data_IF_947098097791
#
_entry.id   IF_947098097791
#
_cell.length_a   1.000
_cell.length_b   1.000
_cell.length_c   1.000
_cell.angle_alpha   90.00
_cell.angle_beta   90.00
_cell.angle_gamma   90.00
#
_symmetry.space_group_name_H-M   'P 1'
#
loop_
_entity.id
_entity.type
_entity.pdbx_description
1 polymer ?
#
# COMPACT_ATOMS: atom_id res chain seq x y z
N UNK A 1 1.44 -0.14 -10.11
CA UNK A 1 0.00 0.22 -9.57
C UNK A 1 0.53 0.57 -8.23
N UNK A 2 0.34 1.70 -8.00
CA UNK A 2 0.58 2.74 -6.36
C UNK A 2 -0.99 1.84 -5.72
N UNK A 3 -0.36 1.56 -4.41
CA UNK A 3 -1.26 0.96 -3.54
C UNK A 3 -0.88 1.65 -2.22
N UNK A 4 -2.05 2.08 -1.31
CA UNK A 4 -1.50 2.05 0.15
C UNK A 4 -2.11 0.80 0.71
N UNK A 5 -1.39 0.34 1.55
CA UNK A 5 -1.43 -0.55 3.07
C UNK A 5 -1.75 -0.27 4.13
N UNK A 6 -2.75 -0.89 4.55
CA UNK A 6 -3.26 -0.61 6.43
C UNK A 6 -2.88 -2.13 7.17
N UNK A 7 -2.30 -1.78 8.16
CA UNK A 7 -1.78 -2.97 8.47
C UNK A 7 -2.33 -3.38 9.92
N UNK A 8 -2.62 -4.29 10.66
CA UNK A 8 -3.30 -4.58 11.68
C UNK A 8 -2.48 -3.67 13.06
N UNK A 9 -1.66 -3.02 12.71
CA UNK A 9 -0.91 -1.97 13.89
C UNK A 9 -1.75 -0.55 14.05
N UNK A 10 -2.30 -0.46 12.78
CA UNK A 10 -2.52 1.54 12.56
C UNK A 10 -1.78 1.83 11.97
N UNK A 11 -0.91 1.03 11.28
CA UNK A 11 -0.15 1.93 10.54
C UNK A 11 -0.10 1.75 8.82
N UNK A 12 -0.21 3.06 7.92
CA UNK A 12 -0.10 3.05 6.91
C UNK A 12 0.64 3.21 5.64
N UNK A 13 0.89 2.45 5.25
CA UNK A 13 2.11 2.41 4.04
C UNK A 13 1.44 2.88 2.22
N UNK A 14 1.86 3.80 1.56
CA UNK A 14 2.23 3.93 0.45
C UNK A 14 3.02 3.53 -0.36
N UNK A 15 2.87 2.47 -1.39
CA UNK A 15 4.02 2.52 -2.69
C UNK A 15 3.57 1.40 -3.48
N UNK A 16 4.64 1.10 -4.25
CA UNK A 16 4.10 0.63 -5.46
C UNK A 16 3.67 -1.21 -5.43
N UNK A 17 2.90 -1.73 -5.90
CA UNK A 17 3.07 -3.12 -5.74
C UNK A 17 3.45 -3.78 -7.37
N UNK A 18 5.14 -4.58 -6.23
CA UNK A 18 5.55 -5.22 -6.87
C UNK A 18 5.04 -6.77 -7.52
N UNK A 19 5.26 -7.92 -6.48
CA UNK A 19 4.52 -9.13 -6.64
C UNK A 19 3.78 -9.92 -5.06
N UNK A 20 2.99 -10.49 -5.76
CA UNK A 20 2.21 -11.18 -4.59
C UNK A 20 2.84 -12.84 -4.74
N UNK A 21 3.29 -13.16 -3.41
CA UNK A 21 3.83 -14.73 -3.80
C UNK A 21 2.46 -15.81 -3.24
N UNK A 22 2.65 -16.96 -4.03
CA UNK A 22 1.58 -17.85 -3.19
C UNK A 22 1.21 -18.23 -1.97
N UNK A 23 2.00 -17.88 -1.16
CA UNK A 23 1.49 -17.21 0.39
C UNK A 23 0.97 -16.17 0.07
N UNK A 24 0.37 -15.32 -0.33
CA UNK A 24 0.04 -13.71 -0.18
C UNK A 24 0.52 -12.92 0.60
N UNK A 25 2.34 -13.24 0.51
CA UNK A 25 3.44 -12.10 1.12
C UNK A 25 2.97 -10.90 -0.16
N UNK A 26 3.12 -9.47 0.67
CA UNK A 26 3.20 -8.33 -0.66
C UNK A 26 4.60 -7.92 -0.73
N UNK A 27 4.61 -7.48 -1.81
CA UNK A 27 6.15 -6.73 -1.68
C UNK A 27 5.69 -5.78 -2.11
N UNK A 28 6.18 -4.94 -1.78
CA UNK A 28 6.08 -2.96 -1.83
C UNK A 28 7.57 -2.41 -1.92
N UNK A 29 7.43 -1.66 -3.20
CA UNK A 29 8.72 -0.68 -3.55
C UNK A 29 8.16 1.05 -3.16
N UNK A 30 9.19 1.68 -2.82
CA UNK A 30 9.04 2.97 -2.96
C UNK A 30 8.08 3.33 -1.58
N UNK A 31 8.49 2.92 -0.22
CA UNK A 31 6.88 3.23 0.79
C UNK A 31 7.48 4.16 1.49
N UNK A 32 6.24 5.04 1.72
CA UNK A 32 6.36 6.05 2.70
C UNK A 32 5.72 5.42 3.41
N UNK A 33 6.05 5.21 4.78
CA UNK A 33 5.19 5.18 5.84
C UNK A 33 4.67 5.82 6.98
N UNK A 34 3.40 5.87 7.27
CA UNK A 34 2.42 6.68 8.01
C UNK A 34 2.22 5.87 9.42
N UNK A 35 2.86 6.76 10.46
CA UNK A 35 2.04 6.33 11.51
C UNK A 35 1.21 7.52 12.53
N UNK A 36 0.26 6.98 12.84
CA UNK A 36 -0.73 8.16 13.97
C UNK A 36 -0.91 9.59 12.50
N UNK A 37 -1.02 9.17 11.17
CA UNK A 37 -1.23 10.17 10.27
C UNK A 37 -0.17 10.59 9.59
N UNK A 38 1.36 10.81 10.69
CA UNK A 38 2.41 11.39 10.29
C UNK A 38 3.37 10.96 9.05
N UNK A 39 4.04 11.55 8.23
CA UNK A 39 5.20 10.57 7.49
C UNK A 39 6.46 9.90 8.74
N UNK A 40 6.72 8.87 9.10
CA UNK A 40 7.19 8.08 9.82
C UNK A 40 8.77 7.87 8.90
N UNK A 41 8.74 7.98 7.62
CA UNK A 41 9.92 7.65 6.97
C UNK A 41 9.75 7.14 5.15
N UNK A 42 10.79 6.90 4.86
CA UNK A 42 10.81 6.28 3.31
C UNK A 42 11.63 5.51 3.26
N UNK A 43 11.01 4.24 2.80
CA UNK A 43 12.03 3.03 2.24
C UNK A 43 11.60 2.56 0.81
N UNK A 44 13.00 1.96 0.38
CA UNK A 44 13.11 2.18 -1.06
C UNK A 44 12.35 0.53 -1.42
N UNK A 45 12.47 -0.52 -0.75
CA UNK A 45 11.48 -1.34 -0.70
C UNK A 45 11.38 -2.20 0.38
N UNK A 46 10.14 -3.06 0.96
CA UNK A 46 10.07 -3.95 1.77
C UNK A 46 8.93 -5.01 1.76
N UNK A 47 9.70 -6.31 2.21
CA UNK A 47 8.41 -7.22 1.70
C UNK A 47 7.49 -7.42 3.28
N UNK A 48 6.63 -7.48 3.07
CA UNK A 48 5.18 -7.55 3.82
C UNK A 48 4.82 -8.99 4.09
N UNK A 49 4.83 -9.76 5.53
CA UNK A 49 4.07 -10.98 5.29
C UNK A 49 2.55 -10.72 5.34
N UNK A 50 1.96 -11.40 4.54
CA UNK A 50 0.31 -11.47 4.63
C UNK A 50 -0.55 -11.27 5.86
N UNK A 51 -0.08 -11.71 6.76
CA UNK A 51 -0.78 -11.80 8.15
C UNK A 51 -0.66 -10.68 9.12
N UNK A 52 -0.17 -9.82 8.51
CA UNK A 52 0.16 -8.02 8.67
C UNK A 52 -0.15 -7.63 8.31
N UNK A 53 -1.05 -7.59 7.00
CA UNK A 53 -1.63 -6.83 6.19
C UNK A 53 -3.33 -7.25 6.52
N UNK A 54 -4.16 -5.96 6.78
CA UNK A 54 -5.58 -5.66 7.01
C UNK A 54 -6.30 -5.75 5.19
N UNK A 55 -5.87 -4.61 4.68
CA UNK A 55 -6.39 -4.54 3.51
C UNK A 55 -5.34 -3.99 2.54
N UNK A 56 -5.59 -3.77 1.18
CA UNK A 56 -4.74 -3.42 0.61
C UNK A 56 -5.59 -2.69 -0.43
N UNK A 57 -5.56 -1.16 -0.27
CA UNK A 57 -6.57 -0.25 -1.45
C UNK A 57 -5.37 0.59 -2.78
N UNK A 58 -6.10 0.29 -4.13
CA UNK A 58 -5.35 0.89 -5.00
C UNK A 58 -5.46 2.43 -4.78
N UNK A 59 -4.16 2.86 -4.87
CA UNK A 59 -4.75 4.81 -5.61
C UNK A 59 -5.34 4.81 -6.77
N UNK A 60 -6.49 5.32 -6.95
CA UNK A 60 -6.97 5.58 -8.49
C UNK A 60 -6.20 6.60 -8.49
N UNK A 61 -5.28 6.78 -9.94
CA UNK A 61 -4.93 7.89 -10.59
C UNK A 61 -6.61 8.34 -11.25
N UNK A 62 -6.87 9.87 -10.37
CA UNK A 62 -8.42 10.27 -10.70
C UNK A 62 -7.92 10.48 -12.48
N UNK A 63 -9.09 9.20 -13.10
CA UNK A 63 -9.11 9.21 -14.25
C UNK A 63 -10.31 10.69 -14.36
N UNK A 64 -10.00 11.91 -14.69
CA UNK A 64 -10.74 12.35 -15.37
C UNK A 64 -11.90 11.64 -16.24
N UNK A 65 -13.14 11.42 -15.99
CA UNK A 65 -13.69 10.50 -16.71
C UNK A 65 -14.78 10.69 -16.72
N UNK A 66 -16.19 11.78 -16.82
CA UNK A 66 -17.33 11.83 -16.75
C UNK A 66 -18.21 10.54 -17.59
N UNK A 67 -18.76 9.57 -16.31
CA UNK A 67 -20.24 9.01 -16.84
C UNK A 67 -21.34 9.36 -16.03
N UNK A 68 -21.95 10.09 -15.70
CA UNK A 68 -23.15 10.53 -15.27
C UNK A 68 -24.07 9.15 -16.10
N UNK A 69 -24.89 8.35 -15.68
CA UNK A 69 -26.17 7.79 -16.08
C UNK A 69 -26.39 6.73 -14.92
#
# INVERSE_FOLDING_TARGET
MEVTGTFKWGMESTGYLGTSGSYRNTQLASIYGYTEGALSGHLSGVLVRHNNVLYIRGTEEEEDGETRN
#
